data_IF_861733388161
#
_entry.id   IF_861733388161
#
_cell.length_a   1.000
_cell.length_b   1.000
_cell.length_c   1.000
_cell.angle_alpha   90.00
_cell.angle_beta   90.00
_cell.angle_gamma   90.00
#
_symmetry.space_group_name_H-M   'P 1'
#
loop_
_entity.id
_entity.type
_entity.pdbx_description
1 polymer ?
#
# COMPACT_ATOMS: atom_id res chain seq x y z
N UNK A 1 47.91 20.88 19.70
CA UNK A 1 46.88 19.58 19.40
C UNK A 1 45.63 19.69 20.02
N UNK A 2 45.00 20.75 21.17
CA UNK A 2 43.85 20.28 21.87
C UNK A 2 42.82 21.22 21.09
N UNK A 3 42.81 22.28 20.36
CA UNK A 3 41.57 22.75 19.71
C UNK A 3 40.85 21.84 18.38
N UNK A 4 41.40 20.95 17.97
CA UNK A 4 41.34 20.02 16.57
C UNK A 4 40.15 18.78 17.52
N UNK A 5 40.52 18.16 18.43
CA UNK A 5 39.90 17.85 19.59
C UNK A 5 37.85 17.62 20.03
N UNK A 6 38.49 19.16 19.99
CA UNK A 6 37.14 20.02 20.73
C UNK A 6 36.12 19.83 19.99
N UNK A 7 36.40 20.59 18.14
CA UNK A 7 35.52 20.55 17.25
C UNK A 7 34.82 19.09 16.76
N UNK A 8 35.88 18.34 16.63
CA UNK A 8 35.35 16.61 16.09
C UNK A 8 34.37 16.45 17.47
N UNK A 9 34.40 16.89 18.53
CA UNK A 9 33.52 16.50 19.51
C UNK A 9 32.12 17.62 19.84
N UNK A 10 32.46 18.62 19.46
CA UNK A 10 30.89 19.28 18.99
C UNK A 10 30.20 18.89 17.88
N UNK A 11 31.05 18.81 16.74
CA UNK A 11 30.31 18.36 15.44
C UNK A 11 29.52 16.92 15.56
N UNK A 12 30.20 15.66 16.57
CA UNK A 12 29.99 14.50 16.76
C UNK A 12 28.50 14.64 18.05
N UNK A 13 28.47 15.43 18.74
CA UNK A 13 27.20 15.68 19.37
C UNK A 13 26.42 16.11 18.57
N UNK A 14 26.72 17.46 17.85
CA UNK A 14 25.42 17.93 17.07
C UNK A 14 24.95 16.81 15.65
N UNK A 15 25.80 15.89 15.66
CA UNK A 15 25.42 14.90 14.66
C UNK A 15 24.62 13.88 14.98
N UNK A 16 24.85 13.70 16.28
CA UNK A 16 24.50 12.64 17.49
C UNK A 16 22.41 13.40 17.73
N UNK A 17 22.69 14.66 18.38
CA UNK A 17 21.10 15.31 18.61
C UNK A 17 20.78 15.40 17.66
N UNK A 18 21.11 15.66 15.82
CA UNK A 18 20.41 15.83 14.71
C UNK A 18 19.86 14.47 14.42
N UNK A 19 20.01 13.08 14.82
CA UNK A 19 20.00 11.98 14.24
C UNK A 19 19.05 11.29 16.00
N UNK A 20 18.91 11.95 16.98
CA UNK A 20 18.13 11.22 17.75
C UNK A 20 17.04 12.61 17.86
N UNK A 21 16.98 13.55 16.82
CA UNK A 21 15.47 14.63 17.07
C UNK A 21 15.30 13.79 16.02
N UNK A 22 15.83 13.66 14.21
CA UNK A 22 14.92 13.01 13.59
C UNK A 22 14.55 11.48 13.91
N UNK A 23 15.15 10.87 14.28
CA UNK A 23 14.73 9.47 14.91
C UNK A 23 13.42 9.45 15.87
N UNK A 24 13.39 11.01 16.81
CA UNK A 24 12.63 10.90 17.19
C UNK A 24 11.22 11.57 16.96
N UNK A 25 11.31 12.53 15.91
CA UNK A 25 10.25 13.28 15.12
C UNK A 25 9.33 11.61 13.82
N UNK A 26 10.64 10.94 13.28
CA UNK A 26 10.41 9.54 12.81
C UNK A 26 9.41 8.35 13.79
N UNK A 27 9.56 8.59 15.12
CA UNK A 27 9.43 7.26 15.90
C UNK A 27 7.63 8.12 16.48
N UNK A 28 7.56 9.06 16.72
CA UNK A 28 6.42 10.05 17.55
C UNK A 28 5.58 10.96 16.70
N UNK A 29 5.70 11.42 15.47
CA UNK A 29 5.11 12.31 14.38
C UNK A 29 3.96 11.76 13.82
N UNK A 30 4.90 10.11 12.94
CA UNK A 30 4.66 9.53 12.02
C UNK A 30 3.15 8.60 12.73
N UNK A 31 3.08 8.20 13.64
CA UNK A 31 2.32 7.11 14.33
C UNK A 31 1.23 8.05 15.11
N UNK A 32 1.09 9.38 15.44
CA UNK A 32 0.24 10.53 15.68
C UNK A 32 -0.52 11.07 14.08
N UNK A 33 -0.37 11.05 13.01
CA UNK A 33 -0.55 11.19 11.66
C UNK A 33 -1.46 10.29 10.84
N UNK A 34 -0.88 9.30 11.17
CA UNK A 34 -1.40 7.74 10.63
C UNK A 34 -1.48 6.67 11.41
N UNK A 35 -2.54 5.79 11.00
CA UNK A 35 -2.59 4.82 12.28
C UNK A 35 -1.42 3.19 11.30
N UNK A 36 -0.72 2.70 12.41
CA UNK A 36 -0.25 1.46 11.69
C UNK A 36 -1.15 0.57 10.74
N UNK A 37 -0.96 0.06 9.59
CA UNK A 37 -1.74 -0.75 8.91
C UNK A 37 -0.94 -2.21 9.46
N UNK A 38 -1.58 -3.36 9.07
CA UNK A 38 -1.28 -4.92 8.66
C UNK A 38 -0.13 -4.73 7.96
N UNK A 39 1.37 -5.09 8.68
CA UNK A 39 2.22 -5.16 8.13
C UNK A 39 2.59 -6.53 7.10
N UNK A 40 3.04 -7.02 5.68
CA UNK A 40 2.61 -8.32 5.33
C UNK A 40 4.46 -8.87 5.93
N UNK A 41 4.11 -9.79 6.28
CA UNK A 41 5.35 -11.14 7.10
C UNK A 41 5.74 -11.55 5.55
N UNK A 42 7.20 -12.18 5.65
CA UNK A 42 7.82 -12.76 4.81
C UNK A 42 6.93 -13.73 4.14
N UNK A 43 6.18 -14.43 4.91
CA UNK A 43 5.37 -15.79 5.10
C UNK A 43 4.03 -15.40 3.92
N UNK A 44 3.79 -13.91 4.36
CA UNK A 44 2.59 -14.07 3.03
C UNK A 44 2.84 -13.54 1.74
N UNK A 45 4.71 -12.49 1.38
CA UNK A 45 4.80 -12.77 0.61
C UNK A 45 5.00 -14.08 -0.08
N UNK A 46 5.81 -15.17 0.51
CA UNK A 46 6.12 -16.49 0.10
C UNK A 46 4.67 -17.68 -0.27
N UNK A 47 3.43 -16.98 0.86
CA UNK A 47 2.27 -18.37 0.57
C UNK A 47 1.27 -16.57 0.36
N UNK A 48 0.72 -16.80 -0.66
CA UNK A 48 -0.07 -15.50 -1.27
C UNK A 48 -1.19 -16.68 -1.51
N UNK A 49 -0.98 -18.13 -1.29
CA UNK A 49 -2.42 -18.93 -1.61
C UNK A 49 -3.81 -18.41 -1.41
N UNK A 50 -4.95 -18.44 -1.50
CA UNK A 50 -6.18 -18.65 -0.72
C UNK A 50 -6.07 -19.58 0.56
N UNK A 51 -6.45 -19.10 1.39
CA UNK A 51 -6.91 -19.81 2.78
C UNK A 51 -8.41 -20.54 2.58
N UNK A 52 -9.15 -21.55 2.35
CA UNK A 52 -9.96 -22.00 2.19
C UNK A 52 -10.41 -22.20 3.85
N UNK A 53 -9.88 -22.58 4.71
CA UNK A 53 -10.05 -22.75 6.17
C UNK A 53 -10.29 -21.47 6.69
N UNK A 54 -9.69 -20.32 6.06
CA UNK A 54 -10.16 -18.80 6.83
C UNK A 54 -10.78 -17.86 5.59
N UNK A 55 -12.16 -18.48 5.53
CA UNK A 55 -13.35 -17.21 4.83
C UNK A 55 -13.62 -15.96 5.50
N UNK A 56 -13.86 -15.82 6.37
CA UNK A 56 -14.97 -15.06 7.02
C UNK A 56 -14.29 -13.54 8.11
N UNK A 57 -14.01 -13.18 7.20
CA UNK A 57 -13.62 -11.33 7.22
C UNK A 57 -14.90 -10.65 8.87
N UNK A 58 -13.95 -9.70 9.33
CA UNK A 58 -15.27 -9.42 10.37
C UNK A 58 -14.87 -7.32 10.11
N UNK A 59 -14.93 -6.80 9.76
CA UNK A 59 -15.35 -5.40 9.21
C UNK A 59 -16.22 -4.42 10.33
N UNK A 60 -15.47 -3.64 11.64
CA UNK A 60 -16.60 -3.14 12.32
C UNK A 60 -17.49 -3.65 12.91
N UNK A 61 -17.18 -4.87 13.05
CA UNK A 61 -18.39 -6.08 13.95
C UNK A 61 -19.35 -6.98 12.50
N UNK A 62 -19.43 -6.09 11.55
CA UNK A 62 -20.21 -6.69 10.63
C UNK A 62 -19.11 -8.05 9.40
N UNK A 63 -19.90 -8.90 9.72
CA UNK A 63 -19.15 -10.33 8.90
C UNK A 63 -19.33 -9.94 7.49
N UNK A 64 -17.88 -10.35 6.45
CA UNK A 64 -18.23 -10.86 4.73
C UNK A 64 -17.42 -11.73 4.59
N UNK A 65 -17.93 -12.58 3.78
CA UNK A 65 -17.02 -14.01 2.93
C UNK A 65 -16.15 -13.31 2.21
N UNK A 66 -14.76 -13.86 2.18
CA UNK A 66 -13.76 -13.76 0.96
C UNK A 66 -14.18 -14.37 -0.01
N UNK A 67 -13.61 -13.65 -1.36
CA UNK A 67 -13.49 -14.34 -2.60
C UNK A 67 -12.46 -15.56 -3.03
N UNK A 68 -12.48 -16.67 -3.58
CA UNK A 68 -11.37 -17.56 -4.22
C UNK A 68 -11.53 -16.96 -5.45
N UNK A 69 -10.97 -16.22 -6.20
CA UNK A 69 -10.53 -15.84 -7.06
C UNK A 69 -10.01 -17.13 -8.20
N UNK A 70 -10.68 -16.85 -9.34
CA UNK A 70 -10.58 -17.75 -10.46
C UNK A 70 -9.28 -17.41 -11.14
N UNK A 71 -8.51 -19.31 -11.12
CA UNK A 71 -6.88 -18.90 -11.82
C UNK A 71 -7.32 -18.73 -13.33
N UNK A 72 -7.13 -17.50 -13.91
CA UNK A 72 -7.21 -16.91 -14.89
C UNK A 72 -5.75 -17.47 -15.40
N UNK A 73 -6.32 -17.99 -16.73
CA UNK A 73 -4.42 -18.12 -17.66
C UNK A 73 -3.84 -16.52 -17.35
N UNK A 74 -2.93 -15.93 -17.44
CA UNK A 74 -2.39 -14.57 -17.48
C UNK A 74 -1.93 -14.79 -18.33
N UNK A 75 -2.40 -13.69 -19.35
CA UNK A 75 -1.81 -13.84 -21.18
C UNK A 75 -0.86 -12.56 -20.78
N UNK A 76 0.07 -13.26 -20.80
CA UNK A 76 1.59 -12.13 -20.48
C UNK A 76 1.75 -12.04 -21.86
N UNK A 77 1.89 -10.60 -21.35
CA UNK A 77 2.43 -9.50 -22.44
C UNK A 77 3.37 -10.11 -22.88
N UNK A 78 3.68 -10.53 -24.28
CA UNK A 78 5.00 -11.19 -24.33
C UNK A 78 5.56 -9.78 -24.64
N UNK A 79 7.19 -10.40 -24.08
CA UNK A 79 8.59 -9.24 -23.98
C UNK A 79 8.84 -8.86 -25.08
N UNK A 80 8.96 -7.16 -25.05
CA UNK A 80 9.33 -6.29 -26.35
C UNK A 80 9.44 -4.82 -25.62
N UNK A 81 8.69 -4.49 -24.65
CA UNK A 81 9.09 -2.93 -24.37
C UNK A 81 9.62 -2.35 -22.57
N UNK A 82 10.60 -2.94 -22.14
CA UNK A 82 10.61 -2.64 -20.99
C UNK A 82 11.23 -0.85 -20.99
N UNK A 83 10.56 0.36 -21.96
CA UNK A 83 10.61 0.85 -21.49
C UNK A 83 9.21 2.30 -21.72
N UNK A 84 8.08 1.52 -20.78
CA UNK A 84 6.53 2.11 -20.32
C UNK A 84 6.62 2.99 -19.39
N UNK A 85 6.65 4.00 -19.59
CA UNK A 85 6.31 5.08 -17.90
C UNK A 85 5.04 4.50 -17.82
N UNK A 86 5.16 3.59 -16.52
CA UNK A 86 3.56 3.67 -16.03
C UNK A 86 3.59 4.10 -14.70
N UNK A 87 2.47 5.09 -14.28
CA UNK A 87 2.01 5.53 -13.09
C UNK A 87 0.94 5.32 -13.40
N UNK A 88 0.81 5.34 -11.57
CA UNK A 88 -0.87 5.30 -10.68
C UNK A 88 -1.12 7.04 -10.30
N UNK A 89 -2.30 7.44 -10.46
CA UNK A 89 -1.97 8.76 -9.48
C UNK A 89 -3.60 8.19 -8.89
N UNK A 90 -3.57 8.80 -7.45
CA UNK A 90 -5.08 8.46 -6.44
C UNK A 90 -5.11 9.92 -6.60
N UNK A 91 -6.51 10.33 -6.45
CA UNK A 91 -7.13 11.84 -6.13
C UNK A 91 -8.14 11.51 -4.95
N UNK A 92 -7.65 11.80 -4.18
CA UNK A 92 -8.68 11.96 -2.90
C UNK A 92 -9.33 12.74 -2.66
N UNK A 93 -9.69 13.80 -3.07
CA UNK A 93 -10.87 14.59 -3.61
C UNK A 93 -11.86 13.72 -4.27
N UNK A 94 -11.77 13.46 -5.32
CA UNK A 94 -12.39 12.84 -6.02
C UNK A 94 -12.73 11.75 -5.90
N UNK A 95 -12.16 10.81 -5.15
CA UNK A 95 -12.05 9.54 -4.99
C UNK A 95 -12.03 8.33 -6.25
N UNK A 96 -11.07 8.79 -6.94
CA UNK A 96 -10.70 8.09 -8.29
C UNK A 96 -9.08 7.83 -7.85
N UNK A 97 -8.96 6.70 -8.78
CA UNK A 97 -7.72 5.93 -8.80
C UNK A 97 -7.72 5.89 -10.63
N UNK A 98 -6.13 6.87 -11.09
CA UNK A 98 -6.25 6.71 -12.76
C UNK A 98 -4.59 5.96 -12.80
N UNK A 99 -4.69 5.18 -14.03
CA UNK A 99 -3.39 4.49 -14.15
C UNK A 99 -3.08 5.01 -15.45
N UNK A 100 -1.80 5.34 -15.86
CA UNK A 100 -1.12 5.82 -17.01
C UNK A 100 0.03 4.90 -17.35
N UNK A 101 0.29 4.46 -19.06
CA UNK A 101 1.00 4.36 -19.18
C UNK A 101 1.26 5.34 -20.72
N UNK A 102 2.26 6.14 -20.75
CA UNK A 102 3.64 6.80 -21.88
C UNK A 102 2.36 7.50 -21.70
N UNK A 103 1.97 8.40 -20.77
CA UNK A 103 1.16 9.39 -20.51
C UNK A 103 -0.23 9.33 -21.31
N UNK A 104 -0.79 8.10 -21.25
CA UNK A 104 -2.37 7.99 -22.05
C UNK A 104 -2.72 7.03 -20.27
N UNK A 105 -3.96 7.42 -20.13
CA UNK A 105 -4.93 7.13 -18.60
C UNK A 105 -5.49 5.61 -19.78
N UNK A 106 -4.68 4.57 -19.20
CA UNK A 106 -5.17 3.04 -19.27
C UNK A 106 -6.54 2.95 -18.12
N UNK A 107 -6.30 3.13 -17.27
CA UNK A 107 -7.82 2.81 -16.49
C UNK A 107 -8.01 4.14 -15.61
N UNK A 108 -9.30 4.10 -15.23
CA UNK A 108 -10.29 5.12 -14.27
C UNK A 108 -11.21 4.45 -13.44
N UNK A 109 -11.20 4.63 -12.16
CA UNK A 109 -11.48 3.61 -10.94
C UNK A 109 -12.25 4.70 -9.93
N UNK A 110 -13.38 3.90 -9.60
CA UNK A 110 -13.77 4.77 -8.27
C UNK A 110 -12.90 4.20 -7.13
N UNK A 111 -12.94 4.53 -5.90
CA UNK A 111 -12.02 4.13 -4.93
C UNK A 111 -12.48 4.31 -3.84
N UNK A 112 -12.30 3.71 -2.63
CA UNK A 112 -12.39 4.63 -1.25
C UNK A 112 -10.88 4.57 -0.98
N UNK A 113 -10.51 5.33 -0.26
CA UNK A 113 -9.14 6.20 0.62
C UNK A 113 -9.55 5.58 2.12
N UNK A 114 -8.69 6.15 3.23
CA UNK A 114 -8.94 6.24 4.25
C UNK A 114 -9.13 6.71 5.10
N UNK A 115 -10.21 6.99 5.99
CA UNK A 115 -10.95 7.73 6.99
C UNK A 115 -10.26 8.94 7.58
N UNK A 116 -11.16 9.99 7.99
CA UNK A 116 -9.85 11.16 8.74
C UNK A 116 -8.41 11.52 8.38
N UNK A 117 -8.41 11.24 6.78
CA UNK A 117 -6.98 11.93 6.11
C UNK A 117 -5.78 10.67 6.42
N UNK A 118 -6.19 9.81 6.38
CA UNK A 118 -5.38 8.66 7.31
C UNK A 118 -4.88 8.17 5.87
N UNK A 119 -5.12 8.11 4.72
CA UNK A 119 -4.36 7.84 3.39
C UNK A 119 -3.18 9.15 3.07
N UNK A 120 -1.65 8.15 3.27
CA UNK A 120 -0.76 9.63 3.06
C UNK A 120 -0.82 10.00 1.66
N UNK A 121 -0.19 10.99 1.55
CA UNK A 121 0.07 11.97 0.29
C UNK A 121 1.50 11.79 -0.14
N UNK A 122 1.65 12.12 -1.60
CA UNK A 122 3.25 11.97 -1.68
C UNK A 122 3.57 11.35 -2.99
N UNK A 123 4.94 10.71 -3.48
CA UNK A 123 5.03 9.68 -4.16
C UNK A 123 5.62 8.36 -3.89
N UNK A 124 4.98 7.59 -4.06
CA UNK A 124 5.58 5.93 -3.57
C UNK A 124 5.54 5.41 -4.86
N UNK A 125 6.40 4.09 -4.17
CA UNK A 125 6.73 3.31 -4.86
C UNK A 125 5.98 1.53 -4.88
N UNK A 126 5.72 1.13 -4.98
CA UNK A 126 4.82 -0.50 -5.32
C UNK A 126 6.59 -1.31 -4.91
N UNK A 127 6.22 -1.79 -3.54
CA UNK A 127 7.26 -2.85 -2.92
C UNK A 127 7.08 -4.30 -2.87
N UNK A 128 5.74 -4.59 -3.24
CA UNK A 128 5.85 -6.08 -3.13
C UNK A 128 4.13 -6.09 -3.59
N UNK A 129 3.66 -6.96 -4.30
CA UNK A 129 2.07 -7.41 -4.71
C UNK A 129 1.97 -8.91 -4.35
N UNK A 130 0.74 -9.16 -3.92
CA UNK A 130 0.45 -10.35 -3.28
C UNK A 130 -1.05 -10.57 -4.04
N UNK A 131 -1.31 -12.31 -4.53
CA UNK A 131 -2.63 -12.13 -5.14
C UNK A 131 -3.69 -12.46 -3.99
N UNK A 132 -2.98 -12.86 -2.67
CA UNK A 132 -3.99 -12.85 -1.48
C UNK A 132 -2.60 -11.97 -0.18
N UNK A 133 -3.84 -11.67 0.77
CA UNK A 133 -2.96 -11.37 1.75
C UNK A 133 -4.30 -11.78 3.15
N UNK A 134 -3.69 -11.67 4.22
CA UNK A 134 -4.52 -11.59 5.59
C UNK A 134 -4.38 -10.03 5.84
N UNK A 135 -5.38 -8.82 6.52
CA UNK A 135 -5.15 -7.93 6.73
C UNK A 135 -5.93 -7.96 8.39
N UNK A 136 -5.62 -7.41 9.19
CA UNK A 136 -5.70 -7.79 10.55
C UNK A 136 -5.26 -6.31 11.61
N UNK A 137 -6.15 -5.26 12.17
CA UNK A 137 -5.92 -3.99 12.70
C UNK A 137 -6.45 -3.68 13.38
N UNK A 138 -6.50 -1.70 13.75
CA UNK A 138 -7.50 -1.25 14.54
C UNK A 138 -7.36 -1.80 15.83
N UNK A 139 -8.76 -0.98 17.03
CA UNK A 139 -8.85 -0.96 18.14
C UNK A 139 -10.12 -1.96 18.57
N UNK A 140 -10.03 -2.91 19.28
CA UNK A 140 -11.66 -3.46 19.92
C UNK A 140 -12.79 -2.67 20.68
N UNK A 141 -11.65 -1.96 21.50
CA UNK A 141 -12.29 -0.96 22.41
C UNK A 141 -12.55 0.51 21.50
N UNK A 142 -12.14 0.82 20.28
CA UNK A 142 -12.41 1.68 19.69
C UNK A 142 -13.41 1.55 18.74
N UNK A 143 -13.66 -0.03 18.70
CA UNK A 143 -14.88 -0.18 17.71
C UNK A 143 -14.34 0.08 15.91
N UNK A 144 -13.00 0.08 15.85
CA UNK A 144 -12.41 0.15 14.65
C UNK A 144 -11.54 -1.26 14.26
N UNK A 145 -11.41 -2.29 15.20
CA UNK A 145 -10.75 -3.27 14.87
C UNK A 145 -11.59 -4.16 13.28
N UNK A 146 -10.92 -4.51 12.85
CA UNK A 146 -10.93 -5.25 11.30
C UNK A 146 -10.00 -6.64 11.44
N UNK A 147 -11.01 -7.89 10.56
CA UNK A 147 -9.46 -8.77 10.10
C UNK A 147 -10.35 -9.29 9.19
N UNK A 148 -9.48 -9.49 8.49
CA UNK A 148 -9.54 -9.48 7.08
C UNK A 148 -9.26 -10.35 6.34
N UNK A 149 -9.34 -12.30 5.83
CA UNK A 149 -8.55 -12.90 5.73
C UNK A 149 -8.33 -12.42 3.91
N UNK A 150 -7.75 -13.38 3.02
CA UNK A 150 -7.88 -13.18 1.84
C UNK A 150 -8.37 -11.84 0.95
N UNK A 151 -7.06 -10.83 1.52
CA UNK A 151 -7.73 -9.50 0.81
C UNK A 151 -7.37 -9.48 -0.63
N UNK A 152 -7.77 -9.33 -1.32
CA UNK A 152 -7.03 -9.97 -2.91
C UNK A 152 -6.17 -8.88 -3.78
N UNK A 153 -5.49 -9.57 -4.52
CA UNK A 153 -4.59 -8.13 -5.25
C UNK A 153 -4.36 -7.01 -4.61
N UNK A 154 -3.42 -7.42 -3.58
CA UNK A 154 -3.16 -6.15 -2.56
C UNK A 154 -1.43 -6.15 -3.31
N UNK A 155 -1.37 -4.55 -3.92
CA UNK A 155 -0.09 -3.82 -3.96
C UNK A 155 0.41 -2.81 -2.79
N UNK A 156 0.92 -3.05 -1.90
CA UNK A 156 1.78 -2.45 -0.75
C UNK A 156 2.94 -1.17 -1.32
N UNK A 157 2.99 -0.04 -0.83
CA UNK A 157 3.61 0.82 -1.53
C UNK A 157 4.11 1.28 -0.21
N UNK A 158 5.35 2.36 -0.30
CA UNK A 158 5.66 3.07 0.30
C UNK A 158 6.90 4.40 -0.66
N UNK A 159 7.37 4.57 0.51
CA UNK A 159 8.18 5.51 0.56
C UNK A 159 9.61 5.98 1.68
N UNK A 160 10.29 6.94 1.43
CA UNK A 160 10.97 7.66 2.71
C UNK A 160 10.70 7.53 3.91
N UNK A 161 9.57 8.77 3.92
CA UNK A 161 8.62 9.01 4.98
C UNK A 161 7.54 8.25 5.66
N UNK A 162 7.08 7.45 4.40
CA UNK A 162 6.00 6.23 5.26
C UNK A 162 6.43 5.09 4.83
N UNK A 163 7.24 3.91 5.45
CA UNK A 163 8.24 2.98 5.27
C UNK A 163 7.04 1.99 5.03
N UNK A 164 7.59 0.68 4.63
CA UNK A 164 7.15 -0.59 3.98
C UNK A 164 6.17 -1.03 5.46
N UNK A 165 6.83 -1.11 6.43
CA UNK A 165 6.39 -1.51 7.70
C UNK A 165 5.10 -1.03 8.32
N UNK A 166 4.86 0.09 7.33
CA UNK A 166 3.34 0.66 7.62
C UNK A 166 2.22 0.40 7.19
N UNK A 167 2.72 -0.64 6.15
CA UNK A 167 1.19 -1.55 5.47
C UNK A 167 0.34 -0.92 4.19
N UNK A 168 0.34 0.49 4.25
CA UNK A 168 -0.24 0.65 3.13
C UNK A 168 0.10 0.21 1.29
N UNK A 169 -1.38 -0.09 1.51
CA UNK A 169 -1.21 -0.35 0.08
C UNK A 169 -2.85 -0.37 -0.46
N UNK A 170 -2.79 -0.52 -1.96
CA UNK A 170 -3.81 -0.84 -3.26
C UNK A 170 -4.33 -1.82 -3.14
N UNK A 171 -5.16 -2.35 -2.71
CA UNK A 171 -6.44 -3.80 -2.94
C UNK A 171 -7.92 -3.85 -3.37
N UNK A 172 -7.88 -4.70 -3.80
CA UNK A 172 -9.02 -5.49 -3.70
C UNK A 172 -10.07 -5.44 -2.22
N UNK A 173 -11.64 -5.44 -2.84
CA UNK A 173 -12.21 -5.38 -0.80
C UNK A 173 -13.70 -6.07 -1.49
N UNK A 174 -14.24 -6.91 -0.52
CA UNK A 174 -15.19 -7.61 -0.66
C UNK A 174 -15.73 -7.42 0.47
N UNK A 175 -15.52 -6.51 1.67
CA UNK A 175 -16.46 -6.52 2.92
C UNK A 175 -17.57 -5.29 3.14
N UNK A 176 -17.13 -4.20 1.94
CA UNK A 176 -18.17 -2.49 1.44
C UNK A 176 -18.42 -2.53 0.02
N UNK A 177 -19.48 -1.86 -0.65
CA UNK A 177 -19.41 -1.55 -2.12
C UNK A 177 -19.40 0.19 -1.69
N UNK A 178 -19.02 0.86 -0.98
CA UNK A 178 -19.16 2.34 -0.35
C UNK A 178 -18.35 2.73 -1.32
N UNK A 179 -17.88 2.71 -2.39
CA UNK A 179 -16.65 3.33 -3.34
C UNK A 179 -17.57 4.98 -3.75
N UNK A 180 -16.04 5.65 -3.74
CA UNK A 180 -16.90 7.36 -4.41
C UNK A 180 -16.55 7.86 -3.04
N UNK A 181 -16.36 7.52 -1.32
CA UNK A 181 -16.10 7.94 -0.42
C UNK A 181 -15.01 7.45 0.04
N UNK A 182 -14.81 8.21 0.76
CA UNK A 182 -13.60 7.15 1.79
C UNK A 182 -14.04 6.74 3.15
N UNK A 183 -13.59 5.23 3.83
CA UNK A 183 -14.07 4.11 4.16
C UNK A 183 -12.83 3.29 5.02
N UNK A 184 -12.21 3.53 4.33
CA UNK A 184 -10.95 2.16 4.96
C UNK A 184 -9.85 2.99 6.14
N UNK A 185 -9.00 2.38 6.56
CA UNK A 185 -7.94 2.47 8.07
C UNK A 185 -7.11 3.14 7.17
N UNK A 186 -6.52 3.58 5.66
CA UNK A 186 -5.41 4.33 5.12
C UNK A 186 -5.63 3.91 3.80
N UNK A 187 -5.33 1.97 3.56
CA UNK A 187 -5.39 1.66 2.54
C UNK A 187 -6.11 2.13 1.44
N UNK A 188 -5.78 1.90 0.03
CA UNK A 188 -6.98 2.76 -0.96
C UNK A 188 -7.87 1.28 -1.25
N UNK A 189 -9.16 1.17 -0.90
CA UNK A 189 -9.84 0.15 -1.39
C UNK A 189 -10.06 0.63 -3.06
N UNK A 190 -10.28 -0.37 -4.07
CA UNK A 190 -10.97 -0.72 -4.98
C UNK A 190 -11.84 -2.08 -5.46
N UNK A 191 -12.81 -1.98 -6.37
CA UNK A 191 -13.33 -3.51 -6.62
C UNK A 191 -12.57 -4.10 -6.89
N UNK A 192 -12.82 -5.56 -7.08
CA UNK A 192 -11.89 -6.58 -6.54
C UNK A 192 -11.86 -6.74 -8.08
N UNK A 193 -12.58 -6.57 -9.08
CA UNK A 193 -12.24 -6.53 -10.61
C UNK A 193 -11.55 -5.30 -11.15
N UNK A 194 -11.02 -4.45 -9.88
CA UNK A 194 -10.47 -3.37 -10.79
C UNK A 194 -9.22 -3.22 -10.21
N UNK A 195 -9.02 -4.09 -9.07
CA UNK A 195 -7.77 -4.19 -8.55
C UNK A 195 -7.21 -5.13 -9.40
N UNK A 196 -8.11 -6.32 -9.73
CA UNK A 196 -7.42 -7.41 -10.82
C UNK A 196 -6.66 -6.63 -11.67
N UNK A 197 -7.40 -5.98 -12.51
CA UNK A 197 -6.91 -5.59 -14.17
C UNK A 197 -5.56 -4.52 -13.70
N UNK A 198 -5.74 -3.59 -12.57
CA UNK A 198 -4.44 -2.98 -12.21
C UNK A 198 -3.48 -3.73 -11.47
N UNK A 199 -3.55 -5.13 -10.56
CA UNK A 199 -2.15 -5.60 -10.30
C UNK A 199 -1.77 -6.24 -11.18
N UNK A 200 -2.33 -6.76 -12.24
CA UNK A 200 -1.25 -7.09 -13.33
C UNK A 200 -0.94 -6.18 -14.26
N UNK A 201 -1.65 -4.94 -14.51
CA UNK A 201 -1.27 -3.94 -15.56
C UNK A 201 0.26 -3.41 -15.24
N UNK A 202 0.25 -3.40 -13.46
CA UNK A 202 1.39 -2.33 -12.27
C UNK A 202 2.17 -3.58 -12.40
N UNK A 203 3.22 -2.90 -12.17
CA UNK A 203 4.93 -3.13 -12.08
C UNK A 203 4.55 -3.15 -10.25
N UNK A 204 6.10 -4.45 -9.93
CA UNK A 204 6.77 -4.99 -10.52
C UNK A 204 6.05 -6.31 -11.11
N UNK A 205 6.44 -6.49 -12.36
CA UNK A 205 6.42 -7.90 -13.31
C UNK A 205 6.29 -9.12 -12.42
N UNK A 206 4.78 -9.62 -12.28
CA UNK A 206 5.01 -10.88 -11.90
C UNK A 206 5.70 -12.54 -12.11
N UNK A 207 6.26 -11.87 -13.96
CA UNK A 207 7.04 -13.03 -14.46
C UNK A 207 6.43 -14.60 -14.08
N UNK A 208 5.16 -14.87 -13.49
CA UNK A 208 4.91 -15.98 -14.22
C UNK A 208 4.64 -16.36 -12.31
N UNK A 209 4.57 -15.83 -11.64
CA UNK A 209 4.44 -15.88 -10.21
C UNK A 209 2.83 -15.75 -9.82
N UNK A 210 2.37 -15.38 -8.77
CA UNK A 210 1.25 -15.15 -7.94
C UNK A 210 1.50 -14.13 -7.24
N UNK A 211 2.43 -13.92 -6.45
CA UNK A 211 3.46 -13.02 -5.49
C UNK A 211 4.53 -12.52 -6.45
N UNK A 212 5.36 -11.26 -5.99
CA UNK A 212 6.68 -10.68 -6.30
C UNK A 212 7.35 -9.51 -5.13
N UNK A 213 8.33 -9.20 -5.07
CA UNK A 213 8.79 -8.27 -4.18
C UNK A 213 9.48 -7.58 -5.49
N UNK A 214 9.60 -6.06 -5.40
CA UNK A 214 10.44 -4.75 -6.14
C UNK A 214 11.25 -5.15 -6.05
N UNK A 215 12.27 -5.28 -7.36
CA UNK A 215 14.09 -5.32 -7.03
C UNK A 215 14.27 -3.89 -8.47
N UNK A 216 15.57 -3.70 -8.25
CA UNK A 216 16.13 -2.82 -9.13
C UNK A 216 16.05 -3.35 -10.74
N UNK A 217 16.09 -4.85 -11.12
CA UNK A 217 15.66 -5.16 -12.23
C UNK A 217 14.46 -5.02 -13.22
N UNK A 218 13.64 -4.82 -11.59
CA UNK A 218 11.87 -4.95 -11.70
C UNK A 218 11.75 -3.99 -10.44
N UNK A 219 11.51 -2.90 -10.68
CA UNK A 219 10.98 -1.50 -9.89
C UNK A 219 9.74 -1.86 -10.06
N UNK A 220 8.64 -1.44 -8.69
CA UNK A 220 7.47 -1.01 -9.27
C UNK A 220 6.34 0.29 -9.62
N UNK A 221 5.86 -0.04 -10.07
CA UNK A 221 4.64 1.08 -10.49
C UNK A 221 4.93 2.30 -9.59
N UNK A 222 5.28 3.73 -9.86
CA UNK A 222 4.99 5.19 -9.21
C UNK A 222 3.73 5.28 -8.84
N UNK A 223 3.26 5.48 -7.98
CA UNK A 223 1.68 6.09 -7.20
C UNK A 223 2.39 7.48 -6.64
N UNK A 224 1.30 8.60 -6.95
CA UNK A 224 0.89 9.86 -6.64
C UNK A 224 0.03 10.06 -5.92
N UNK A 225 -0.09 10.21 -4.82
CA UNK A 225 -1.06 10.10 -4.11
C UNK A 225 -1.27 11.64 -3.73
N UNK A 226 -2.45 12.53 -3.77
CA UNK A 226 -3.03 13.95 -4.06
C UNK A 226 -4.38 14.00 -3.79
N UNK A 227 -5.26 15.48 -3.35
CA UNK A 227 -6.38 15.91 -3.32
C UNK A 227 -6.46 16.41 -1.91
N UNK A 228 -7.11 17.10 -1.54
CA UNK A 228 -8.08 16.97 -0.03
C UNK A 228 -9.19 16.26 -0.17
N UNK A 229 -9.40 15.77 1.22
CA UNK A 229 -10.91 15.36 1.93
C UNK A 229 -11.44 16.25 1.93
N UNK A 230 -12.95 16.44 1.09
CA UNK A 230 -13.84 17.36 1.57
C UNK A 230 -13.88 17.88 2.59
N UNK A 231 -13.84 19.19 3.46
CA UNK A 231 -14.29 19.75 4.46
C UNK A 231 -16.35 20.01 4.52
#
# INVERSE_FOLDING_TARGET
>A
MKFFGMQIRVLAISVALATITLVYFYQNALPARFPNQYQPKETDILNDSYDSDDTIGTWHGAKANSVKLVDLPVNQKVLGQTNSSKRIEVDLTNQRLYAFENGQKIYDFVISSGLYDWTPRGTFYIWTKLRYTKMEGGNKVLRTYYYLPNVPYTMYFYNDQVPAYRGFGLHGTYWHNDFGRPKSHGCVNLKTEDAEKLFYWAEPELNGKTSVRASDDNPGTQIVIYGKYGG
#
